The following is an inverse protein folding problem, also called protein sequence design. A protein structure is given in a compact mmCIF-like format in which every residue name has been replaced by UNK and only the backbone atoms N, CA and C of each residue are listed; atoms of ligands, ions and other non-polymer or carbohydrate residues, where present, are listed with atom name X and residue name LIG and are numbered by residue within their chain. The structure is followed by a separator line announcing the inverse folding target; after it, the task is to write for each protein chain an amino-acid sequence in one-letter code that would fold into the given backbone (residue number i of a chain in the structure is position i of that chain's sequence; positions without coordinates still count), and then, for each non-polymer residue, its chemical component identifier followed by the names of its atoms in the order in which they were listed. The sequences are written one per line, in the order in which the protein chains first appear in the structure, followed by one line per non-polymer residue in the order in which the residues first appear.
data_IF_356041315526
#
_entry.id   IF_356041315526
#
_cell.length_a   1.000
_cell.length_b   1.000
_cell.length_c   1.000
_cell.angle_alpha   90.00
_cell.angle_beta   90.00
_cell.angle_gamma   90.00
#
_symmetry.space_group_name_H-M   'P 1'
#
loop_
_entity.id
_entity.type
_entity.pdbx_description
1 polymer ?
#
# COMPACT_ATOMS: atom_id res chain seq x y z
N UNK A 1 0.13 0.71 18.40
CA UNK A 1 1.38 1.46 17.28
C UNK A 1 1.53 2.62 17.46
N UNK A 2 2.77 2.80 16.55
CA UNK A 2 2.62 4.25 16.51
C UNK A 2 2.70 4.99 15.01
N UNK A 3 2.39 5.80 15.28
CA UNK A 3 2.13 6.69 13.71
C UNK A 3 2.59 8.00 13.32
N UNK A 4 3.23 7.92 12.63
CA UNK A 4 4.11 9.43 11.87
C UNK A 4 3.04 10.03 10.93
N UNK A 5 2.67 11.41 11.84
CA UNK A 5 1.68 12.11 10.89
C UNK A 5 2.32 13.12 10.61
N UNK A 6 2.77 13.57 8.97
CA UNK A 6 2.74 14.70 8.32
C UNK A 6 2.01 15.03 7.74
N UNK A 7 2.01 16.44 8.71
CA UNK A 7 0.55 17.17 8.06
C UNK A 7 1.10 18.96 8.61
N UNK A 8 0.87 19.70 7.73
CA UNK A 8 1.45 20.74 8.35
C UNK A 8 0.40 21.89 8.58
N UNK A 9 -1.03 21.50 8.60
CA UNK A 9 -1.82 22.15 9.52
C UNK A 9 -1.91 21.42 10.79
N UNK A 10 -1.25 22.41 11.51
CA UNK A 10 -1.73 22.08 13.12
C UNK A 10 -3.00 21.78 13.93
N UNK A 11 -4.24 22.15 13.40
CA UNK A 11 -5.55 21.73 13.89
C UNK A 11 -6.42 20.47 13.09
N UNK A 12 -6.08 20.28 11.88
CA UNK A 12 -5.90 18.45 11.31
C UNK A 12 -4.98 17.89 11.88
N UNK A 13 -4.00 18.42 11.78
CA UNK A 13 -2.31 17.48 12.89
C UNK A 13 -3.31 16.92 14.44
N UNK A 14 -3.38 17.77 15.14
CA UNK A 14 -4.40 17.29 16.36
C UNK A 14 -5.07 16.73 16.05
N UNK A 15 -6.40 17.44 15.41
CA UNK A 15 -7.67 16.35 15.29
C UNK A 15 -7.38 14.96 15.18
N UNK A 16 -6.20 14.39 13.96
CA UNK A 16 -5.73 12.92 13.61
C UNK A 16 -5.15 12.69 14.89
N UNK A 17 -4.33 12.80 15.52
CA UNK A 17 -3.53 12.67 16.89
C UNK A 17 -4.56 12.17 18.20
N UNK A 18 -5.32 13.10 18.00
CA UNK A 18 -6.86 12.97 19.18
C UNK A 18 -7.56 11.86 18.97
N UNK A 19 -7.42 11.75 17.78
CA UNK A 19 -8.54 10.36 16.99
C UNK A 19 -7.64 9.02 17.29
N UNK A 20 -6.40 9.02 16.58
CA UNK A 20 -5.63 7.91 17.03
C UNK A 20 -5.25 7.71 18.39
N UNK A 21 -5.17 8.50 19.45
CA UNK A 21 -4.82 8.41 20.59
C UNK A 21 -6.40 7.44 21.59
N UNK A 22 -7.29 8.00 21.07
CA UNK A 22 -9.04 7.53 21.19
C UNK A 22 -8.74 6.01 21.02
N UNK A 23 -7.77 5.90 19.55
CA UNK A 23 -8.34 4.10 19.26
C UNK A 23 -6.71 3.43 19.65
N UNK A 24 -6.45 3.88 20.59
CA UNK A 24 -5.04 3.16 21.66
C UNK A 24 -3.69 3.25 20.79
N UNK A 25 -3.83 4.22 19.88
CA UNK A 25 -2.22 4.42 19.00
C UNK A 25 -1.35 6.00 19.53
N UNK A 26 -0.06 5.67 19.29
CA UNK A 26 0.78 6.60 19.47
C UNK A 26 1.05 7.71 18.37
N UNK A 27 1.16 8.68 18.34
CA UNK A 27 1.38 9.31 17.11
C UNK A 27 2.40 10.71 17.10
N UNK A 28 3.85 10.87 16.39
CA UNK A 28 4.39 11.98 16.13
C UNK A 28 4.00 12.70 15.00
N UNK A 29 3.55 13.98 15.23
CA UNK A 29 3.81 15.00 14.39
C UNK A 29 4.73 15.62 13.77
N UNK A 30 5.01 15.51 12.15
CA UNK A 30 5.95 16.53 11.72
C UNK A 30 5.33 17.32 10.48
N UNK A 31 6.07 18.59 10.39
CA UNK A 31 5.25 19.46 9.10
C UNK A 31 5.91 19.32 8.27
N UNK A 32 6.93 18.66 8.17
CA UNK A 32 8.11 18.84 6.79
C UNK A 32 8.56 17.56 5.69
N UNK A 33 8.70 17.25 4.77
CA UNK A 33 8.63 16.21 4.07
C UNK A 33 10.40 15.54 4.78
N UNK A 34 11.53 16.74 4.95
CA UNK A 34 12.57 15.78 5.29
C UNK A 34 12.66 15.63 6.73
N UNK A 35 11.94 15.88 7.29
CA UNK A 35 11.36 14.78 8.94
C UNK A 35 10.68 14.28 8.65
N UNK A 36 10.02 14.02 7.42
CA UNK A 36 9.34 12.29 7.50
C UNK A 36 10.69 11.18 6.89
N UNK A 37 11.39 11.57 6.39
CA UNK A 37 12.70 10.81 5.85
C UNK A 37 13.59 10.90 7.19
N UNK A 38 13.73 11.42 7.89
CA UNK A 38 14.37 11.22 9.63
C UNK A 38 13.87 10.64 10.46
N UNK A 39 12.23 10.31 10.51
CA UNK A 39 11.63 9.73 12.04
C UNK A 39 10.88 8.76 11.43
N UNK A 40 10.59 8.21 9.95
CA UNK A 40 10.27 7.08 9.30
C UNK A 40 10.40 5.95 10.13
N UNK A 41 11.59 5.37 10.79
CA UNK A 41 11.86 4.48 11.21
C UNK A 41 11.71 4.59 12.61
N UNK A 42 10.96 5.07 13.35
CA UNK A 42 10.54 5.22 14.69
C UNK A 42 8.84 5.02 14.72
N UNK A 43 8.47 4.64 13.68
CA UNK A 43 6.71 4.34 13.08
C UNK A 43 6.79 2.93 12.76
N UNK A 44 5.32 2.59 12.36
CA UNK A 44 4.83 1.81 12.09
C UNK A 44 3.82 1.81 10.86
N UNK A 45 3.96 3.06 9.99
CA UNK A 45 2.94 3.55 9.50
C UNK A 45 2.89 5.31 9.38
N UNK A 46 3.09 5.86 8.20
CA UNK A 46 2.96 7.36 8.18
C UNK A 46 1.17 7.81 7.27
N UNK A 47 1.35 8.31 8.05
CA UNK A 47 -0.13 9.37 7.45
C UNK A 47 0.70 10.64 6.84
N UNK A 48 0.83 10.71 5.68
CA UNK A 48 1.26 11.69 4.82
C UNK A 48 0.09 12.27 4.41
N UNK A 49 0.47 13.79 4.40
CA UNK A 49 -0.23 14.92 3.67
C UNK A 49 0.86 15.52 2.32
N UNK A 50 0.12 15.94 1.02
CA UNK A 50 0.66 16.55 0.01
C UNK A 50 1.27 17.39 -0.21
N UNK A 51 1.01 18.75 1.24
CA UNK A 51 1.18 19.78 1.37
C UNK A 51 1.70 20.29 2.63
N UNK A 52 3.31 19.48 2.29
CA UNK A 52 4.55 19.99 3.34
C UNK A 52 4.88 21.35 3.52
N UNK A 53 5.11 21.38 4.22
CA UNK A 53 5.92 23.20 4.46
C UNK A 53 7.23 23.18 3.59
N UNK A 54 8.08 22.42 3.41
CA UNK A 54 9.59 22.51 2.40
C UNK A 54 9.62 21.67 1.40
N UNK A 55 8.32 20.85 1.03
CA UNK A 55 8.77 20.04 -0.61
C UNK A 55 7.10 19.41 -0.82
N UNK A 56 6.88 19.04 -2.16
CA UNK A 56 5.46 18.64 -2.35
C UNK A 56 5.41 17.22 -1.75
N UNK A 57 4.49 16.27 -0.96
CA UNK A 57 4.64 15.08 -0.27
C UNK A 57 4.69 14.02 -1.21
N UNK A 58 4.11 14.24 -2.44
CA UNK A 58 4.71 12.98 -4.00
C UNK A 58 5.76 12.96 -3.91
N UNK A 59 6.80 13.82 -3.48
CA UNK A 59 8.69 14.08 -3.73
C UNK A 59 9.01 13.46 -2.48
N UNK A 60 8.38 13.73 -1.33
CA UNK A 60 8.70 12.83 0.39
C UNK A 60 8.36 11.49 -0.04
N UNK A 61 7.11 10.99 -0.72
CA UNK A 61 6.91 9.50 -1.06
C UNK A 61 8.24 9.05 -1.97
N UNK A 62 8.08 9.53 -2.46
CA UNK A 62 9.22 9.18 -3.69
C UNK A 62 10.42 8.76 -3.06
N UNK A 63 11.18 10.13 -1.96
CA UNK A 63 12.08 9.51 -1.46
C UNK A 63 12.27 8.92 -0.74
N UNK A 64 10.93 8.96 0.19
CA UNK A 64 10.93 7.77 1.17
C UNK A 64 10.95 6.40 0.67
N UNK A 65 10.44 6.03 -0.70
CA UNK A 65 10.17 4.34 -1.06
C UNK A 65 11.62 4.43 -1.19
N UNK A 66 12.37 5.05 -1.93
CA UNK A 66 14.16 4.49 -2.19
C UNK A 66 14.18 4.25 -1.20
N UNK A 67 14.04 4.36 0.46
CA UNK A 67 15.31 4.08 1.49
C UNK A 67 13.83 3.08 2.34
N UNK A 68 12.95 2.82 2.02
CA UNK A 68 11.78 2.50 3.27
C UNK A 68 10.81 1.62 2.86
N UNK A 69 10.27 0.55 3.17
CA UNK A 69 8.72 0.30 2.55
C UNK A 69 7.78 0.44 3.89
N UNK A 70 7.93 1.51 4.64
CA UNK A 70 7.33 1.39 5.74
C UNK A 70 5.93 1.91 5.04
N UNK A 71 5.03 1.41 5.93
CA UNK A 71 3.40 1.63 5.25
C UNK A 71 3.26 2.77 4.84
N UNK A 72 2.53 3.86 4.03
CA UNK A 72 2.27 5.24 3.86
C UNK A 72 0.82 5.25 3.16
N UNK A 73 -0.26 5.85 4.16
CA UNK A 73 -1.29 6.40 3.68
C UNK A 73 -1.39 7.97 3.68
N UNK A 74 -1.62 8.21 2.26
CA UNK A 74 -1.57 9.78 1.57
C UNK A 74 -2.88 10.38 2.09
N UNK A 75 -2.81 11.77 2.74
CA UNK A 75 -4.28 11.94 3.18
C UNK A 75 -4.30 13.43 3.34
N UNK A 76 -5.01 14.11 2.07
CA UNK A 76 -4.80 15.32 1.66
C UNK A 76 -5.49 15.76 0.97
N UNK A 77 -6.09 16.89 1.10
CA UNK A 77 -7.17 17.90 0.08
C UNK A 77 -7.41 17.60 -1.40
N UNK A 78 -6.47 17.10 -2.11
CA UNK A 78 -6.24 17.00 -3.69
C UNK A 78 -7.02 15.93 -3.67
N UNK A 79 -8.09 15.82 -3.91
CA UNK A 79 -9.20 15.02 -4.16
C UNK A 79 -8.96 14.32 -5.95
N UNK A 80 -8.28 14.96 -6.99
CA UNK A 80 -8.64 14.67 -8.29
C UNK A 80 -7.91 13.26 -8.64
N UNK A 81 -8.18 12.62 -9.59
CA UNK A 81 -7.83 11.30 -10.33
C UNK A 81 -6.58 11.31 -9.92
N UNK A 82 -5.91 12.07 -11.17
CA UNK A 82 -4.54 12.26 -11.35
C UNK A 82 -3.25 12.04 -10.40
N UNK A 83 -3.46 12.95 -9.09
CA UNK A 83 -3.05 13.20 -7.94
C UNK A 83 -3.31 11.56 -7.05
N UNK A 84 -4.10 10.98 -7.33
CA UNK A 84 -4.21 9.68 -6.86
C UNK A 84 -3.72 8.73 -7.15
N UNK A 85 -4.15 8.55 -8.03
CA UNK A 85 -3.17 7.46 -8.97
C UNK A 85 -1.92 7.90 -9.13
N UNK A 86 -1.39 8.99 -9.48
CA UNK A 86 0.44 8.93 -9.02
C UNK A 86 0.48 8.95 -7.88
N UNK A 87 0.12 9.15 -6.58
CA UNK A 87 0.46 8.79 -5.33
C UNK A 87 0.92 7.21 -4.56
N UNK A 88 -0.14 6.32 -5.83
CA UNK A 88 -0.76 4.92 -5.59
C UNK A 88 0.35 4.68 -6.51
N UNK A 89 0.92 4.90 -7.39
CA UNK A 89 2.16 4.61 -8.49
C UNK A 89 2.95 4.48 -8.15
N UNK A 90 3.46 5.76 -7.03
CA UNK A 90 4.71 5.93 -6.31
C UNK A 90 5.07 5.31 -5.60
N UNK A 91 4.14 4.84 -4.86
CA UNK A 91 3.95 3.37 -3.97
C UNK A 91 3.08 3.65 -2.66
N UNK A 92 2.34 4.89 -2.58
CA UNK A 92 1.29 4.65 -1.29
C UNK A 92 0.81 3.85 -1.74
N UNK A 93 0.05 3.25 -0.34
CA UNK A 93 -0.59 2.09 0.26
C UNK A 93 -2.08 2.42 0.10
N UNK A 94 -2.33 3.40 0.43
CA UNK A 94 -4.00 3.88 0.34
C UNK A 94 -4.02 5.52 0.22
N UNK A 95 -5.16 6.15 -0.21
CA UNK A 95 -4.97 7.68 -0.55
C UNK A 95 -6.56 8.11 -0.28
N UNK A 96 -6.25 8.71 0.76
CA UNK A 96 -8.05 9.68 1.65
C UNK A 96 -7.53 10.99 1.12
N UNK A 97 -8.47 11.20 1.01
CA UNK A 97 -9.50 12.92 0.82
C UNK A 97 -9.75 13.54 1.86
N UNK A 98 -9.45 14.56 2.10
CA UNK A 98 -9.80 15.23 3.78
C UNK A 98 -11.12 15.70 2.76
N UNK A 99 -12.81 16.17 3.86
CA UNK A 99 -12.07 15.70 5.14
C UNK A 99 -12.61 13.75 5.38
N UNK A 100 -11.74 13.55 6.38
CA UNK A 100 -11.45 12.00 6.37
C UNK A 100 -12.30 11.53 7.78
N UNK A 101 -13.10 10.99 7.41
CA UNK A 101 -14.70 10.21 8.23
C UNK A 101 -13.53 9.44 9.43
N UNK A 102 -13.05 9.12 10.73
CA UNK A 102 -12.29 8.63 12.30
C UNK A 102 -11.94 7.42 11.62
N UNK A 103 -13.47 6.69 11.75
CA UNK A 103 -13.70 4.83 11.21
C UNK A 103 -12.51 4.56 10.21
N UNK A 104 -13.20 5.52 8.71
CA UNK A 104 -12.40 4.76 7.57
C UNK A 104 -10.99 5.25 7.80
N UNK A 105 -10.10 6.12 8.15
CA UNK A 105 -9.20 6.27 8.60
C UNK A 105 -8.28 4.95 9.67
N UNK A 106 -9.17 4.46 10.58
CA UNK A 106 -8.42 3.66 11.65
C UNK A 106 -8.44 2.47 10.75
N UNK A 107 -10.04 1.53 10.19
CA UNK A 107 -9.82 0.59 9.67
C UNK A 107 -9.09 0.28 8.62
N UNK A 108 -8.67 1.71 7.47
CA UNK A 108 -7.47 1.47 6.47
C UNK A 108 -6.53 1.77 6.54
N UNK A 109 -5.87 2.01 8.41
CA UNK A 109 -4.49 1.96 8.97
C UNK A 109 -4.29 0.52 8.83
N UNK A 110 -4.94 -0.28 10.06
CA UNK A 110 -5.24 -1.53 10.47
C UNK A 110 -5.53 -2.58 9.33
N UNK A 111 -5.78 -1.90 8.00
CA UNK A 111 -5.72 -2.88 6.81
C UNK A 111 -4.13 -2.70 6.55
N UNK A 112 -3.83 -1.25 6.09
CA UNK A 112 -2.54 -1.41 5.71
C UNK A 112 -1.41 -2.36 6.39
N UNK A 113 -1.39 -2.03 7.75
CA UNK A 113 -0.25 -2.13 8.84
C UNK A 113 -0.37 -3.93 8.64
N UNK A 114 -1.46 -4.53 8.73
CA UNK A 114 -1.40 -6.03 9.14
C UNK A 114 -0.66 -6.67 7.68
N UNK A 115 -0.34 -6.18 6.73
CA UNK A 115 0.67 -6.66 5.47
C UNK A 115 2.07 -6.40 5.80
N UNK A 116 2.41 -5.68 6.81
CA UNK A 116 3.77 -6.06 7.55
C UNK A 116 3.69 -6.59 8.64
N UNK A 117 2.88 -7.60 9.40
CA UNK A 117 3.38 -8.37 10.02
C UNK A 117 4.26 -9.49 9.55
N UNK A 118 5.07 -10.30 10.00
CA UNK A 118 5.78 -11.43 9.43
C UNK A 118 4.76 -12.48 9.36
N UNK A 119 4.90 -13.36 8.27
CA UNK A 119 4.47 -14.40 8.08
C UNK A 119 4.28 -15.56 9.22
N UNK A 120 2.91 -16.10 9.22
CA UNK A 120 3.50 -17.12 10.55
C UNK A 120 3.66 -18.51 9.77
N UNK A 121 4.25 -19.17 8.16
CA UNK A 121 5.58 -19.86 8.06
C UNK A 121 5.74 -19.42 6.78
N UNK A 122 7.52 -19.85 6.24
CA UNK A 122 7.52 -19.57 5.44
C UNK A 122 7.04 -20.37 3.81
N UNK A 123 7.10 -19.40 2.95
CA UNK A 123 6.54 -19.99 1.26
C UNK A 123 6.71 -19.46 0.51
N UNK A 124 7.33 -20.12 -0.43
CA UNK A 124 8.00 -20.01 -1.90
C UNK A 124 6.86 -20.30 -2.72
N UNK A 125 6.76 -19.54 -3.89
CA UNK A 125 6.16 -20.01 -4.63
C UNK A 125 6.53 -19.39 -6.54
N UNK A 126 6.50 -20.55 -7.15
CA UNK A 126 6.95 -20.52 -8.35
C UNK A 126 5.94 -20.24 -9.57
N UNK A 127 6.03 -19.17 -10.32
CA UNK A 127 4.91 -19.53 -11.39
C UNK A 127 6.09 -19.01 -12.70
N UNK A 128 6.47 -20.00 -13.34
CA UNK A 128 6.75 -20.45 -14.64
C UNK A 128 8.52 -19.41 -14.22
N UNK A 129 9.49 -18.55 -14.62
CA UNK A 129 10.42 -17.81 -14.74
C UNK A 129 10.42 -16.89 -13.02
N UNK A 130 8.73 -16.88 -12.57
CA UNK A 130 8.94 -15.74 -11.82
C UNK A 130 8.85 -16.69 -10.48
N UNK A 131 10.25 -16.33 -9.46
CA UNK A 131 10.46 -17.12 -8.11
C UNK A 131 9.32 -16.23 -6.93
N UNK A 132 8.87 -16.34 -6.24
CA UNK A 132 7.99 -15.69 -4.88
C UNK A 132 8.61 -15.86 -3.90
N UNK A 133 9.18 -15.36 -3.36
CA UNK A 133 9.74 -15.19 -1.70
C UNK A 133 9.12 -14.42 -0.81
N UNK A 134 7.86 -15.45 -0.24
CA UNK A 134 6.87 -14.90 0.73
C UNK A 134 7.24 -13.84 1.78
N UNK A 135 8.53 -14.72 2.37
CA UNK A 135 9.30 -14.62 3.75
C UNK A 135 9.92 -13.12 3.85
N UNK A 136 10.67 -13.09 2.38
CA UNK A 136 11.84 -11.95 2.02
C UNK A 136 11.29 -11.46 1.30
N UNK A 137 9.64 -11.19 0.92
CA UNK A 137 9.21 -10.26 0.26
C UNK A 137 10.13 -9.85 -1.10
N UNK A 138 10.25 -10.64 -1.62
CA UNK A 138 11.16 -10.76 -2.97
C UNK A 138 10.49 -11.55 -3.95
N UNK A 139 10.47 -11.05 -5.03
CA UNK A 139 9.91 -11.24 -6.34
C UNK A 139 11.23 -11.05 -7.57
N UNK A 140 11.39 -12.77 -8.31
CA UNK A 140 12.80 -12.63 -9.03
C UNK A 140 11.40 -13.38 -10.27
N UNK A 141 12.23 -12.32 -11.88
CA UNK A 141 11.95 -13.03 -12.91
C UNK A 141 13.12 -13.18 -14.13
N UNK A 142 13.06 -14.28 -14.11
CA UNK A 142 14.32 -14.65 -15.14
C UNK A 142 15.93 -14.70 -13.86
N UNK A 143 15.34 -14.64 -13.24
CA UNK A 143 17.18 -14.44 -11.86
C UNK A 143 17.62 -13.54 -11.19
N UNK A 144 16.29 -12.40 -12.04
CA UNK A 144 16.59 -11.04 -11.94
C UNK A 144 15.28 -10.34 -11.11
N UNK A 145 15.97 -9.83 -9.71
CA UNK A 145 15.15 -8.83 -8.68
C UNK A 145 14.17 -8.05 -9.73
N UNK A 146 12.49 -8.38 -9.37
CA UNK A 146 11.63 -7.16 -9.78
C UNK A 146 11.13 -6.71 -8.18
N UNK A 147 11.49 -5.01 -8.09
CA UNK A 147 10.95 -3.97 -7.25
C UNK A 147 9.43 -3.64 -7.43
N UNK A 148 8.49 -4.50 -6.13
CA UNK A 148 7.27 -4.27 -6.08
C UNK A 148 6.76 -3.42 -4.49
N UNK A 149 5.73 -2.82 -4.77
CA UNK A 149 5.55 -1.90 -3.72
C UNK A 149 4.61 -2.94 -2.66
N UNK A 150 4.50 -2.94 -1.75
CA UNK A 150 3.71 -3.68 -0.51
C UNK A 150 2.37 -4.43 -0.98
N UNK A 151 1.10 -3.57 -1.89
CA UNK A 151 0.38 -3.70 -2.58
C UNK A 151 0.22 -4.35 -3.71
N UNK A 152 1.50 -4.23 -4.83
CA UNK A 152 1.58 -5.07 -5.59
C UNK A 152 2.01 -6.56 -5.03
N UNK A 153 2.93 -6.82 -4.49
CA UNK A 153 3.15 -7.64 -3.62
C UNK A 153 2.14 -8.79 -3.14
N UNK A 154 1.22 -7.87 -2.40
CA UNK A 154 0.28 -8.66 -2.07
C UNK A 154 -1.08 -9.13 -2.67
N UNK A 155 -1.11 -8.28 -3.65
CA UNK A 155 -2.08 -8.44 -5.19
C UNK A 155 -1.30 -9.85 -5.71
N UNK A 156 -0.01 -10.33 -5.56
CA UNK A 156 0.99 -11.00 -6.52
C UNK A 156 0.80 -12.18 -5.82
N UNK A 157 1.00 -12.21 -4.99
CA UNK A 157 0.86 -13.04 -3.69
C UNK A 157 -0.62 -14.06 -3.56
N UNK A 158 -1.56 -12.95 -3.33
CA UNK A 158 -2.79 -13.37 -3.35
C UNK A 158 -3.31 -14.66 -4.94
N UNK A 159 -2.77 -13.97 -6.21
CA UNK A 159 -2.83 -14.49 -7.17
C UNK A 159 -1.95 -16.00 -7.23
N UNK A 160 -1.04 -15.69 -6.98
CA UNK A 160 0.10 -17.00 -6.99
C UNK A 160 -0.39 -17.89 -5.89
N UNK A 161 -0.90 -17.74 -4.89
CA UNK A 161 -1.19 -18.89 -4.17
C UNK A 161 -2.51 -19.79 -4.78
N UNK A 162 -3.04 -19.87 -5.75
CA UNK A 162 -4.62 -19.72 -6.64
C UNK A 162 -4.08 -19.92 -7.57
N UNK A 163 -2.76 -20.13 -8.52
CA UNK A 163 -2.84 -20.11 -10.09
C UNK A 163 -3.23 -21.13 -10.77
N UNK A 164 -3.62 -21.14 -11.58
CA UNK A 164 -4.66 -21.11 -12.36
C UNK A 164 -6.47 -20.97 -11.91
N UNK A 165 -6.60 -20.71 -10.81
CA UNK A 165 -7.72 -20.66 -10.44
C UNK A 165 -8.43 -19.24 -10.21
N UNK A 166 -9.67 -18.87 -10.29
CA UNK A 166 -9.93 -17.53 -10.58
C UNK A 166 -10.42 -16.98 -8.81
N UNK A 167 -9.90 -15.63 -8.56
CA UNK A 167 -9.48 -15.07 -7.34
C UNK A 167 -10.78 -13.83 -8.07
N UNK A 168 -11.92 -14.15 -6.97
CA UNK A 168 -12.29 -12.63 -6.72
C UNK A 168 -11.71 -11.57 -6.37
N UNK A 169 -12.51 -10.12 -6.79
CA UNK A 169 -12.27 -9.44 -6.19
C UNK A 169 -12.21 -8.63 -5.11
N UNK A 170 -13.23 -8.81 -4.28
CA UNK A 170 -13.56 -8.96 -3.17
C UNK A 170 -12.52 -9.64 -2.62
N UNK A 171 -12.14 -11.18 -2.71
CA UNK A 171 -10.96 -12.08 -2.30
C UNK A 171 -9.72 -11.31 -2.72
N UNK A 172 -9.54 -10.71 -3.58
CA UNK A 172 -7.83 -9.94 -3.46
C UNK A 172 -8.05 -9.16 -2.55
N UNK A 173 -9.43 -8.19 -2.51
CA UNK A 173 -9.23 -7.12 -1.91
C UNK A 173 -9.29 -7.35 -0.26
N UNK A 174 -9.57 -8.53 0.68
CA UNK A 174 -9.44 -9.27 1.65
C UNK A 174 -8.35 -9.93 2.32
N UNK A 175 -7.86 -10.51 1.38
CA UNK A 175 -6.37 -11.19 1.14
C UNK A 175 -5.23 -9.62 1.21
N UNK A 176 -5.56 -8.90 0.42
CA UNK A 176 -4.39 -7.52 0.38
C UNK A 176 -4.80 -6.56 1.69
N UNK A 177 -6.32 -6.12 1.62
CA UNK A 177 -6.33 -4.93 2.53
C UNK A 177 -7.39 -4.93 3.94
N UNK A 178 -7.74 -6.32 3.93
CA UNK A 178 -9.09 -6.73 4.59
C UNK A 178 -10.24 -6.58 4.42
N UNK A 179 -11.40 -6.70 5.68
CA UNK A 179 -12.66 -6.18 5.28
C UNK A 179 -12.89 -4.62 5.55
N UNK A 180 -11.15 -3.69 5.91
CA UNK A 180 -12.21 -2.86 5.46
C UNK A 180 -11.76 -2.01 4.01
N UNK A 181 -11.81 -2.67 3.39
CA UNK A 181 -11.46 -2.22 2.19
C UNK A 181 -12.53 -2.32 1.25
N UNK A 182 -14.44 -2.93 1.13
CA UNK A 182 -15.06 -3.05 0.71
C UNK A 182 -15.51 -2.34 -0.62
N UNK A 183 -15.10 -1.01 -0.45
CA UNK A 183 -16.07 0.03 -0.83
C UNK A 183 -14.92 0.96 -1.94
N UNK A 184 -13.41 0.67 -2.19
CA UNK A 184 -12.95 1.99 -2.77
C UNK A 184 -11.96 0.73 -3.88
N UNK A 185 -12.49 0.88 -4.90
CA UNK A 185 -12.19 0.13 -5.76
C UNK A 185 -10.77 0.91 -7.09
N UNK A 186 -10.82 2.21 -6.61
CA UNK A 186 -9.48 2.63 -7.51
C UNK A 186 -8.27 2.35 -7.36
N UNK A 187 -7.55 1.89 -5.98
CA UNK A 187 -6.30 1.61 -5.70
C UNK A 187 -6.30 0.56 -6.57
N UNK A 188 -6.86 -0.50 -5.84
CA UNK A 188 -6.56 -2.22 -6.44
C UNK A 188 -6.34 -1.65 -8.09
N UNK A 189 -7.11 -1.02 -8.92
CA UNK A 189 -6.87 -1.63 -10.38
C UNK A 189 -5.30 -0.28 -10.97
N UNK A 190 -5.27 0.39 -10.27
CA UNK A 190 -3.61 0.66 -10.03
C UNK A 190 -2.43 -0.57 -10.01
N UNK A 191 -2.92 -0.79 -8.97
CA UNK A 191 -1.62 -1.47 -8.03
C UNK A 191 -1.61 -2.71 -9.24
N UNK A 192 -3.19 -3.63 -9.51
CA UNK A 192 -3.10 -4.69 -10.53
C UNK A 192 -2.25 -3.95 -11.41
N UNK A 193 -2.76 -2.94 -12.64
CA UNK A 193 -2.00 -2.80 -13.54
C UNK A 193 -0.68 -2.38 -13.78
N UNK A 194 0.15 -2.06 -12.00
CA UNK A 194 1.33 -1.94 -12.25
C UNK A 194 2.20 -3.89 -12.07
N UNK A 195 1.25 -4.15 -11.40
CA UNK A 195 2.03 -5.93 -11.26
C UNK A 195 2.30 -6.70 -13.25
N UNK A 196 1.17 -6.11 -13.44
CA UNK A 196 1.21 -6.86 -15.11
C UNK A 196 2.44 -5.99 -15.73
N UNK A 197 2.76 -4.74 -15.89
CA UNK A 197 3.60 -3.78 -16.62
C UNK A 197 4.79 -4.25 -15.75
N UNK A 198 5.32 -4.59 -14.67
CA UNK A 198 6.42 -5.08 -14.03
C UNK A 198 7.03 -6.48 -14.47
N UNK A 199 6.15 -7.32 -14.06
CA UNK A 199 5.94 -9.02 -14.72
C UNK A 199 5.49 -9.07 -15.75
N UNK A 200 5.80 -8.98 -17.04
CA UNK A 200 5.34 -9.02 -18.14
C UNK A 200 5.06 -10.76 -18.51
N UNK A 201 6.19 -11.13 -18.00
CA UNK A 201 6.54 -13.34 -17.37
C UNK A 201 5.21 -13.66 -17.39
N UNK A 202 4.18 -12.76 -16.48
CA UNK A 202 3.27 -13.63 -16.07
C UNK A 202 1.76 -13.27 -16.70
N UNK A 203 0.92 -14.16 -17.02
CA UNK A 203 -0.54 -13.61 -17.48
C UNK A 203 -1.54 -13.75 -16.37
N UNK A 204 -2.28 -12.26 -16.50
CA UNK A 204 -2.80 -12.58 -15.50
C UNK A 204 -4.13 -11.82 -16.47
N UNK A 205 -4.90 -12.35 -16.04
CA UNK A 205 -6.16 -12.39 -17.13
C UNK A 205 -7.16 -11.43 -16.03
N UNK A 206 -7.93 -11.09 -16.97
CA UNK A 206 -9.43 -10.60 -15.97
C UNK A 206 -10.83 -11.32 -16.66
N UNK A 207 -11.24 -12.24 -15.78
CA UNK A 207 -12.86 -12.41 -16.02
C UNK A 207 -14.42 -11.37 -15.81
N UNK A 208 -14.25 -10.83 -16.75
CA UNK A 208 -15.60 -9.55 -16.56
C UNK A 208 -16.68 -10.46 -15.41
N UNK A 209 -16.75 -9.13 -14.98
CA UNK A 209 -17.88 -10.05 -13.48
C UNK A 209 -17.21 -10.92 -12.68
N UNK A 210 -16.38 -11.33 -12.73
CA UNK A 210 -16.18 -12.43 -11.97
C UNK A 210 -15.01 -12.24 -10.80
N UNK A 211 -13.72 -12.03 -11.40
CA UNK A 211 -12.20 -11.88 -11.03
C UNK A 211 -11.15 -11.71 -11.51
N UNK A 212 -10.20 -12.25 -11.13
CA UNK A 212 -8.76 -12.54 -11.81
C UNK A 212 -8.07 -13.85 -11.59
N UNK A 213 -7.96 -14.18 -13.02
CA UNK A 213 -6.56 -15.54 -12.63
C UNK A 213 -5.57 -15.43 -13.27
N UNK A 214 -4.12 -15.54 -12.49
CA UNK A 214 -2.89 -15.53 -12.69
C UNK A 214 -2.83 -17.46 -13.61
N UNK A 215 -2.59 -17.37 -14.71
CA UNK A 215 -2.46 -18.60 -15.72
C UNK A 215 -1.23 -19.45 -15.05
N UNK A 216 -1.52 -20.58 -15.15
CA UNK A 216 -0.04 -21.57 -14.88
C UNK A 216 0.90 -21.66 -16.54
N UNK A 217 1.72 -21.43 -15.88
CA UNK A 217 3.34 -21.67 -16.77
C UNK A 217 3.08 -22.92 -17.46
N UNK A 218 2.73 -22.65 -19.20
CA UNK A 218 2.64 -23.76 -19.76
C UNK A 218 4.02 -24.37 -20.07
#
# INVERSE_FOLDING_TARGET
MHVLVAEDDGSVAAALASALQRAGHASTRVSRGSDVLLRHRDAQVVLLDLGLEDMDGLDALRQLRAVSDIPVIVVTARGDERSTVRALSLGADDYLVKPVRLHELLARLLAVTRRYSPPEEPTRVQVGSVDIDVDARRVTADGREVALTPNEFGILVSLARRTGQIVSRPQVLDDVWGDAYATSSRSFDVHLGQVRQKLPELTITTIRGVGYRLEDAG
#
